data_IF_852641066843
#
_entry.id   IF_852641066843
#
_cell.length_a   1.000
_cell.length_b   1.000
_cell.length_c   1.000
_cell.angle_alpha   90.00
_cell.angle_beta   90.00
_cell.angle_gamma   90.00
#
_symmetry.space_group_name_H-M   'P 1'
#
loop_
_entity.id
_entity.type
_entity.pdbx_description
1 polymer ?
#
# COMPACT_ATOMS: atom_id res chain seq x y z
N UNK A 1 -34.67 8.53 0.09
CA UNK A 1 -34.02 7.04 -0.20
C UNK A 1 -34.06 6.15 0.74
N UNK A 2 -34.97 5.88 0.88
CA UNK A 2 -35.35 4.36 1.90
C UNK A 2 -33.68 3.60 1.83
N UNK A 3 -33.27 3.11 3.09
CA UNK A 3 -32.39 2.49 3.22
C UNK A 3 -32.68 1.10 2.86
N UNK A 4 -33.67 0.57 3.48
CA UNK A 4 -34.52 -0.99 2.74
C UNK A 4 -34.12 -1.18 1.26
N UNK A 5 -34.59 0.16 0.78
CA UNK A 5 -34.36 0.37 -1.03
C UNK A 5 -33.14 -0.08 -1.35
N UNK A 6 -32.05 0.30 -0.84
CA UNK A 6 -30.63 0.22 -1.33
C UNK A 6 -30.15 -1.28 -0.63
N UNK A 7 -30.12 -1.76 0.11
CA UNK A 7 -30.38 -2.76 0.64
C UNK A 7 -30.83 -3.98 0.13
N UNK A 8 -31.50 -3.87 -0.44
CA UNK A 8 -32.14 -5.06 -1.24
C UNK A 8 -31.72 -4.85 -2.84
N UNK A 9 -31.49 -3.75 -3.41
CA UNK A 9 -30.46 -3.46 -4.23
C UNK A 9 -29.22 -4.48 -4.79
N UNK A 10 -28.46 -3.82 -3.42
CA UNK A 10 -27.09 -4.65 -3.18
C UNK A 10 -27.50 -6.02 -3.11
N UNK A 11 -28.04 -6.98 -3.46
CA UNK A 11 -27.95 -8.58 -3.61
C UNK A 11 -26.56 -8.93 -4.26
N UNK A 12 -25.95 -8.46 -3.13
CA UNK A 12 -24.26 -9.77 -3.25
C UNK A 12 -24.81 -10.49 -3.18
N UNK A 13 -24.07 -11.41 -4.49
CA UNK A 13 -24.41 -12.47 -4.59
C UNK A 13 -22.78 -13.55 -3.51
N UNK A 14 -22.69 -13.57 -2.56
CA UNK A 14 -21.92 -14.26 -1.80
C UNK A 14 -20.96 -14.52 -2.87
N UNK A 15 -19.98 -14.25 -2.83
CA UNK A 15 -18.43 -14.53 -3.98
C UNK A 15 -17.85 -15.69 -3.37
N UNK A 16 -17.51 -16.70 -3.96
CA UNK A 16 -16.66 -17.95 -3.58
C UNK A 16 -15.88 -17.21 -2.19
N UNK A 17 -15.88 -17.46 -0.95
CA UNK A 17 -14.77 -16.86 0.10
C UNK A 17 -13.56 -16.64 -0.78
N UNK A 18 -13.38 -15.74 -0.93
CA UNK A 18 -11.87 -14.74 -1.05
C UNK A 18 -10.90 -15.44 0.06
N UNK A 19 -10.65 -16.54 0.46
CA UNK A 19 -9.54 -16.77 1.54
C UNK A 19 -8.20 -16.16 1.41
N UNK A 20 -7.70 -15.76 2.30
CA UNK A 20 -6.30 -14.91 2.08
C UNK A 20 -5.85 -15.68 1.86
N UNK A 21 -4.27 -15.73 1.61
CA UNK A 21 -3.34 -16.19 1.01
C UNK A 21 -2.97 -16.49 2.78
N UNK A 22 -2.37 -17.92 2.61
CA UNK A 22 -1.93 -18.47 3.95
C UNK A 22 -0.36 -17.03 4.03
N UNK A 23 -0.53 -16.38 5.20
CA UNK A 23 0.46 -15.65 5.28
C UNK A 23 1.70 -16.18 6.36
N UNK A 24 2.27 -16.60 5.52
CA UNK A 24 3.97 -17.25 6.14
C UNK A 24 4.88 -15.98 6.53
N UNK A 25 5.10 -16.26 7.54
CA UNK A 25 6.59 -15.61 8.04
C UNK A 25 7.89 -15.87 7.25
N UNK A 26 7.47 -16.97 6.79
CA UNK A 26 8.81 -17.10 5.62
C UNK A 26 9.04 -15.86 4.54
N UNK A 27 7.77 -15.45 3.94
CA UNK A 27 8.22 -14.97 2.90
C UNK A 27 8.98 -13.55 3.68
N UNK A 28 8.84 -13.32 4.78
CA UNK A 28 9.79 -12.00 5.86
C UNK A 28 11.39 -12.45 5.90
N UNK A 29 11.25 -13.50 6.59
CA UNK A 29 12.76 -14.57 6.69
C UNK A 29 13.27 -14.17 5.03
N UNK A 30 12.68 -14.83 4.07
CA UNK A 30 13.25 -14.41 2.56
C UNK A 30 13.63 -13.06 2.33
N UNK A 31 12.90 -12.24 2.78
CA UNK A 31 13.06 -10.79 2.34
C UNK A 31 15.06 -10.08 3.06
N UNK A 32 14.51 -10.56 4.41
CA UNK A 32 15.62 -10.67 4.83
C UNK A 32 17.08 -11.12 4.90
N UNK A 33 17.31 -12.45 4.16
CA UNK A 33 18.00 -13.02 3.50
C UNK A 33 18.35 -12.24 2.27
N UNK A 34 17.64 -11.89 1.06
CA UNK A 34 17.95 -11.36 0.45
C UNK A 34 18.28 -9.80 0.65
N UNK A 35 17.89 -9.23 1.33
CA UNK A 35 19.05 -8.09 1.50
C UNK A 35 20.07 -8.55 2.45
N UNK A 36 20.55 -8.89 3.14
CA UNK A 36 21.72 -9.47 3.63
C UNK A 36 22.58 -9.90 1.84
N UNK A 37 21.91 -10.77 1.43
CA UNK A 37 22.29 -10.59 0.40
C UNK A 37 23.18 -9.62 -0.78
N UNK A 38 22.21 -9.17 -0.94
CA UNK A 38 22.07 -8.16 -2.15
C UNK A 38 23.35 -7.04 -1.06
N UNK A 39 23.46 -6.29 -0.12
CA UNK A 39 24.05 -5.61 0.19
C UNK A 39 25.79 -6.02 0.09
N UNK A 40 25.99 -7.30 0.76
CA UNK A 40 27.02 -8.05 0.19
C UNK A 40 27.78 -7.95 -0.82
N UNK A 41 27.07 -8.35 -1.79
CA UNK A 41 26.92 -8.45 -3.16
C UNK A 41 27.38 -7.07 -3.79
N UNK A 42 27.08 -5.56 -3.29
CA UNK A 42 27.25 -4.24 -4.19
C UNK A 42 28.49 -4.20 -3.67
N UNK A 43 29.02 -2.83 -4.66
CA UNK A 43 30.32 -2.47 -5.05
C UNK A 43 31.10 -2.07 -3.48
N UNK A 44 30.21 -2.04 -2.55
CA UNK A 44 30.78 -1.34 -1.16
C UNK A 44 30.23 -2.43 -0.04
N UNK A 45 30.79 -3.75 -0.13
CA UNK A 45 30.00 -4.74 1.03
C UNK A 45 30.19 -4.31 2.61
N UNK A 46 29.15 -4.27 2.88
CA UNK A 46 29.45 -4.17 4.57
C UNK A 46 30.61 -4.88 5.61
N UNK A 47 31.37 -4.18 5.85
CA UNK A 47 32.30 -4.84 6.94
C UNK A 47 31.50 -5.88 7.86
N UNK A 48 32.38 -7.08 8.13
CA UNK A 48 31.86 -7.82 9.10
C UNK A 48 31.34 -7.62 10.76
N UNK A 49 30.07 -8.03 11.09
CA UNK A 49 29.64 -7.69 12.38
C UNK A 49 28.65 -6.56 12.06
N UNK A 50 28.30 -5.73 10.42
CA UNK A 50 27.85 -4.91 10.60
C UNK A 50 26.06 -5.48 10.29
N UNK A 51 25.17 -4.62 10.87
CA UNK A 51 23.95 -5.17 10.70
C UNK A 51 23.05 -4.31 10.07
N UNK A 52 21.98 -4.24 9.52
CA UNK A 52 20.54 -3.26 8.96
C UNK A 52 20.00 -3.18 10.69
N UNK A 53 19.56 -2.14 10.90
CA UNK A 53 18.16 -1.32 11.40
C UNK A 53 17.32 -0.76 11.20
N UNK A 54 15.87 -0.82 11.34
CA UNK A 54 14.63 -0.51 11.19
C UNK A 54 14.11 0.03 12.45
N UNK A 55 13.19 1.18 12.26
CA UNK A 55 12.36 1.02 13.19
C UNK A 55 11.06 1.17 12.06
N UNK A 56 10.02 0.36 13.29
CA UNK A 56 8.41 0.59 13.22
C UNK A 56 8.03 1.58 13.32
N UNK A 57 6.62 1.88 12.65
CA UNK A 57 5.78 3.10 12.88
C UNK A 57 5.40 3.09 14.56
N UNK A 58 5.40 4.40 15.04
CA UNK A 58 4.89 4.55 16.57
C UNK A 58 3.49 4.97 16.25
N UNK A 59 2.92 4.43 17.75
CA UNK A 59 1.96 4.62 18.42
C UNK A 59 1.67 5.95 18.43
N UNK A 60 0.17 7.00 17.93
CA UNK A 60 0.32 7.84 17.90
C UNK A 60 -1.65 8.06 18.49
N UNK A 61 -1.63 8.67 19.18
CA UNK A 61 -3.24 9.55 19.60
C UNK A 61 -3.30 10.65 18.90
N UNK A 62 -4.84 10.81 18.70
CA UNK A 62 -5.58 12.18 18.03
C UNK A 62 -5.06 13.48 19.16
N UNK A 63 -4.20 13.77 18.27
CA UNK A 63 -3.22 15.00 19.18
C UNK A 63 -3.86 14.49 20.52
N UNK A 64 -3.99 15.59 21.72
CA UNK A 64 -4.44 15.12 22.96
C UNK A 64 -5.29 14.90 23.75
N UNK A 65 -5.94 13.45 22.58
CA UNK A 65 -7.18 12.70 23.38
C UNK A 65 -6.29 11.22 23.60
N UNK A 66 -6.91 10.69 24.06
CA UNK A 66 -7.17 9.07 24.39
C UNK A 66 -7.47 7.80 23.07
N UNK A 67 -7.96 8.50 22.10
CA UNK A 67 -7.93 8.07 20.90
C UNK A 67 -7.01 7.49 19.95
N UNK A 68 -6.33 6.50 20.28
CA UNK A 68 -5.43 6.09 18.61
C UNK A 68 -5.98 5.17 17.62
N UNK A 69 -5.77 6.36 16.49
CA UNK A 69 -6.22 5.49 15.04
C UNK A 69 -5.98 4.38 14.89
N UNK A 70 -6.83 3.50 13.79
CA UNK A 70 -6.27 2.31 13.29
C UNK A 70 -4.74 2.22 13.23
N UNK A 71 -3.77 1.47 13.56
CA UNK A 71 -2.24 1.44 13.51
C UNK A 71 -2.01 0.71 12.30
N UNK A 72 -1.24 1.18 11.73
CA UNK A 72 -0.60 0.83 10.08
C UNK A 72 0.87 1.07 10.22
N UNK A 73 1.43 -0.11 10.08
CA UNK A 73 3.19 -0.39 10.60
C UNK A 73 3.70 0.34 9.11
N UNK A 74 4.81 1.08 9.45
CA UNK A 74 5.96 1.33 8.46
C UNK A 74 5.88 0.32 7.74
N UNK A 75 6.51 0.50 6.31
CA UNK A 75 6.19 0.21 5.08
C UNK A 75 7.88 -0.98 5.07
N UNK A 76 8.61 -0.35 5.08
CA UNK A 76 10.00 -0.99 4.95
C UNK A 76 9.83 -1.92 6.34
N UNK A 77 9.62 -2.02 7.63
CA UNK A 77 9.83 -2.65 8.75
C UNK A 77 8.64 -4.25 8.57
N UNK A 78 7.34 -3.65 7.91
CA UNK A 78 6.89 -4.45 8.09
C UNK A 78 6.88 -5.50 6.55
N UNK A 79 8.10 -4.85 5.43
CA UNK A 79 8.37 -6.11 4.85
C UNK A 79 9.58 -6.68 5.05
N UNK A 80 10.24 -6.36 6.32
CA UNK A 80 11.34 -7.44 7.12
C UNK A 80 11.06 -8.18 7.84
N UNK A 81 10.01 -7.50 9.01
CA UNK A 81 9.32 -8.63 9.34
C UNK A 81 8.28 -9.06 10.02
N UNK A 82 7.19 -8.41 8.93
CA UNK A 82 5.87 -9.02 9.23
C UNK A 82 5.05 -8.28 10.59
N UNK A 83 5.69 -7.48 11.54
CA UNK A 83 5.18 -6.85 12.62
C UNK A 83 4.53 -5.72 12.30
N UNK A 84 3.49 -6.31 13.54
CA UNK A 84 2.05 -5.17 13.44
C UNK A 84 1.79 -4.30 14.56
N UNK A 85 2.55 -4.56 15.56
CA UNK A 85 2.65 -3.81 16.53
C UNK A 85 3.52 -2.43 16.70
N UNK A 86 3.09 -1.64 17.19
CA UNK A 86 4.43 -0.05 17.40
C UNK A 86 5.34 -0.22 18.25
N UNK A 87 6.10 0.37 17.73
CA UNK A 87 6.88 1.63 18.84
C UNK A 87 8.17 0.05 18.59
N UNK A 88 8.15 -0.88 18.02
CA UNK A 88 9.64 -1.59 17.81
C UNK A 88 10.68 -1.12 16.81
N UNK A 89 11.50 -2.37 16.85
CA UNK A 89 12.84 -2.35 16.27
C UNK A 89 12.70 -3.48 15.70
N UNK A 90 14.05 -3.37 14.54
CA UNK A 90 14.19 -4.83 14.32
C UNK A 90 15.77 -4.86 13.21
N UNK A 91 16.59 -5.72 14.19
CA UNK A 91 18.08 -5.55 13.58
C UNK A 91 18.09 -6.97 12.83
N UNK A 92 19.07 -6.97 11.21
CA UNK A 92 19.20 -8.25 10.57
C UNK A 92 20.64 -7.36 10.50
N UNK A 93 21.38 -8.91 10.72
CA UNK A 93 23.24 -9.17 10.38
C UNK A 93 23.31 -9.42 9.04
N UNK A 94 23.88 -8.53 8.52
CA UNK A 94 24.58 -8.81 7.16
C UNK A 94 25.85 -9.69 7.00
N UNK A 95 26.35 -10.27 8.05
CA UNK A 95 27.01 -11.40 8.09
C UNK A 95 26.07 -12.93 7.42
N UNK A 96 24.96 -12.98 8.12
CA UNK A 96 24.20 -14.30 7.63
C UNK A 96 22.94 -14.04 7.79
N UNK A 97 21.95 -13.29 7.88
CA UNK A 97 20.66 -12.67 7.90
C UNK A 97 20.12 -13.04 8.87
N UNK A 98 20.47 -13.45 10.11
CA UNK A 98 19.72 -13.64 11.50
C UNK A 98 18.92 -11.81 11.74
N UNK A 99 17.90 -12.78 12.61
CA UNK A 99 17.10 -11.14 12.92
C UNK A 99 16.77 -11.13 14.32
N UNK A 100 17.24 -10.08 14.81
CA UNK A 100 16.26 -9.46 16.31
C UNK A 100 15.24 -8.72 16.37
N UNK A 101 14.40 -8.72 17.12
CA UNK A 101 13.11 -8.37 17.15
C UNK A 101 13.65 -7.28 18.55
N UNK A 102 13.29 -5.99 18.74
CA UNK A 102 13.62 -4.94 20.12
C UNK A 102 11.80 -5.14 20.35
N UNK A 103 11.54 -5.33 21.61
CA UNK A 103 10.06 -4.93 22.03
C UNK A 103 9.64 -3.70 23.20
N UNK A 104 8.83 -2.99 23.47
CA UNK A 104 8.58 -2.12 23.94
C UNK A 104 8.39 -3.28 25.43
N UNK A 105 9.39 -2.57 26.88
CA UNK A 105 8.77 -3.09 27.95
C UNK A 105 7.82 -2.59 28.44
N UNK A 106 6.09 -3.53 28.69
CA UNK A 106 5.48 -2.93 28.92
C UNK A 106 5.08 -3.13 30.39
N UNK A 107 4.40 -2.66 31.18
CA UNK A 107 4.37 -1.95 32.42
C UNK A 107 3.24 -3.16 32.42
N UNK A 108 3.19 -4.25 33.93
CA UNK A 108 2.30 -4.94 34.16
C UNK A 108 0.64 -4.43 34.66
N UNK A 109 0.81 -3.02 34.58
CA UNK A 109 -0.94 -2.45 34.68
C UNK A 109 -1.41 -2.56 33.00
N UNK A 110 -0.30 -2.69 32.09
CA UNK A 110 -0.82 -2.54 30.88
C UNK A 110 -1.85 -3.68 30.56
N UNK A 111 -1.50 -4.78 30.84
CA UNK A 111 -2.14 -6.29 31.09
C UNK A 111 -3.98 -5.49 31.36
N UNK A 112 -4.00 -4.65 32.42
CA UNK A 112 -5.43 -4.84 32.65
C UNK A 112 -6.54 -4.49 31.76
N UNK A 113 -5.80 -3.27 30.97
CA UNK A 113 -6.26 -2.56 30.06
C UNK A 113 -6.34 -3.51 28.36
N UNK A 114 -5.54 -3.24 28.33
CA UNK A 114 -4.72 -4.30 26.76
C UNK A 114 -4.96 -5.71 26.44
N UNK A 115 -4.75 -6.12 27.76
CA UNK A 115 -4.82 -7.38 27.62
C UNK A 115 -3.63 -8.34 27.97
N UNK A 116 -3.45 -9.46 27.96
CA UNK A 116 -2.20 -10.85 28.10
C UNK A 116 -0.95 -9.86 27.27
N UNK A 117 0.22 -9.49 27.77
CA UNK A 117 1.41 -9.24 27.36
C UNK A 117 2.15 -10.67 27.12
N UNK A 118 2.38 -10.80 25.81
CA UNK A 118 3.10 -11.99 25.07
C UNK A 118 4.91 -11.73 25.52
N UNK A 119 4.93 -12.93 25.88
CA UNK A 119 6.66 -13.20 25.88
C UNK A 119 7.18 -13.31 24.87
N UNK A 120 8.42 -12.79 25.07
CA UNK A 120 9.75 -12.67 23.68
C UNK A 120 9.40 -14.30 23.18
N UNK A 121 9.69 -15.50 24.01
CA UNK A 121 9.44 -16.52 23.17
C UNK A 121 8.17 -17.06 22.11
N UNK A 122 7.31 -16.29 22.04
CA UNK A 122 6.24 -16.00 21.57
C UNK A 122 6.42 -15.42 20.76
N UNK A 123 6.33 -14.27 20.97
CA UNK A 123 7.10 -13.34 19.86
C UNK A 123 8.18 -13.60 18.69
N UNK A 124 8.78 -14.41 19.41
CA UNK A 124 9.87 -15.06 18.76
C UNK A 124 9.44 -16.06 17.24
N UNK A 125 8.46 -16.92 17.67
CA UNK A 125 7.55 -18.04 17.27
C UNK A 125 6.51 -17.30 16.39
N UNK A 126 6.10 -16.37 16.88
CA UNK A 126 4.85 -15.74 15.94
C UNK A 126 5.87 -15.17 14.63
N UNK A 127 6.78 -14.03 14.55
CA UNK A 127 7.42 -13.60 13.38
C UNK A 127 8.52 -14.27 13.15
N UNK A 128 8.66 -16.03 13.48
CA UNK A 128 9.76 -16.19 13.15
C UNK A 128 11.42 -15.44 12.80
N UNK A 129 11.87 -15.08 13.97
CA UNK A 129 13.32 -14.38 13.86
C UNK A 129 13.94 -14.95 14.86
N UNK A 130 15.26 -15.06 14.92
CA UNK A 130 16.52 -15.63 15.87
C UNK A 130 16.29 -15.09 17.33
N UNK A 131 15.54 -13.95 17.61
CA UNK A 131 15.93 -13.53 18.71
C UNK A 131 14.90 -12.34 19.14
N UNK A 132 14.65 -12.17 20.10
CA UNK A 132 13.62 -11.05 20.92
C UNK A 132 14.03 -10.72 22.06
N UNK A 133 14.24 -9.29 22.15
CA UNK A 133 14.50 -8.80 23.36
C UNK A 133 14.18 -7.10 23.53
N UNK A 134 14.40 -6.91 24.73
CA UNK A 134 13.73 -5.80 24.76
C UNK A 134 14.46 -4.43 24.28
N UNK A 135 13.20 -3.38 23.92
CA UNK A 135 13.84 -2.04 23.45
C UNK A 135 15.54 -1.49 24.31
N UNK A 136 14.45 -1.48 25.97
CA UNK A 136 15.66 -0.36 26.37
C UNK A 136 17.10 -1.54 26.44
N UNK A 137 17.35 -3.14 26.09
CA UNK A 137 18.45 -3.70 26.00
C UNK A 137 18.85 -3.35 25.02
N UNK A 138 18.59 -2.59 23.80
CA UNK A 138 18.66 -2.91 22.23
C UNK A 138 20.29 -2.23 22.15
N UNK A 139 20.30 -1.22 23.22
CA UNK A 139 22.34 -0.61 23.25
C UNK A 139 23.14 -2.03 23.35
N UNK A 140 23.07 -2.90 24.16
CA UNK A 140 23.73 -3.45 25.19
C UNK A 140 24.09 -4.92 23.90
N UNK A 141 22.75 -5.09 23.59
CA UNK A 141 22.94 -6.08 22.37
C UNK A 141 23.38 -5.89 21.14
N UNK A 142 23.31 -5.03 20.83
CA UNK A 142 24.58 -3.75 19.31
C UNK A 142 25.40 -4.42 19.15
N UNK A 143 26.04 -3.67 21.03
CA UNK A 143 27.41 -3.64 21.20
C UNK A 143 27.86 -4.98 21.21
N UNK A 144 27.22 -5.66 21.84
CA UNK A 144 27.69 -7.58 21.61
C UNK A 144 27.54 -8.12 20.27
N UNK A 145 27.28 -7.62 19.51
CA UNK A 145 26.76 -8.22 18.38
C UNK A 145 27.20 -7.30 17.46
N UNK A 146 28.05 -6.28 16.86
CA UNK A 146 28.63 -5.25 15.91
C UNK A 146 29.92 -5.47 16.73
N UNK A 147 30.41 -5.80 15.29
CA UNK A 147 31.86 -6.27 15.16
C UNK A 147 32.69 -4.56 14.86
N UNK A 148 33.98 -5.20 15.37
CA UNK A 148 35.15 -3.68 15.52
C UNK A 148 34.63 -2.91 14.97
N UNK A 149 35.32 -3.16 13.22
CA UNK A 149 34.89 -2.74 12.22
C UNK A 149 33.62 -2.42 11.53
N UNK A 150 32.51 -3.29 12.25
CA UNK A 150 31.23 -3.37 12.00
C UNK A 150 30.55 -1.82 12.22
N UNK A 151 29.15 -1.64 11.21
CA UNK A 151 28.54 -0.45 11.53
C UNK A 151 26.80 -0.55 11.41
N UNK A 152 26.01 0.11 11.38
CA UNK A 152 24.24 0.18 11.59
C UNK A 152 24.29 0.86 10.24
N UNK A 153 23.20 -0.51 9.63
CA UNK A 153 23.03 0.60 8.22
C UNK A 153 21.46 0.64 8.42
N UNK A 154 21.18 1.88 8.12
CA UNK A 154 19.60 2.41 8.45
C UNK A 154 19.05 3.05 7.13
N UNK A 155 17.69 2.94 7.26
CA UNK A 155 16.82 3.57 5.68
C UNK A 155 16.79 5.37 6.35
N UNK A 156 17.49 6.08 4.99
CA UNK A 156 17.69 7.07 4.92
C UNK A 156 17.07 7.31 3.43
N UNK A 157 16.08 7.86 2.84
CA UNK A 157 15.96 7.89 1.19
C UNK A 157 14.63 9.01 1.14
N UNK A 158 14.88 9.56 -0.04
CA UNK A 158 13.90 10.64 -0.43
C UNK A 158 12.71 9.79 -0.68
N UNK A 159 11.69 10.40 -0.84
CA UNK A 159 10.27 10.45 -1.82
C UNK A 159 10.11 11.29 -2.51
N UNK A 160 10.21 10.64 -3.89
CA UNK A 160 10.35 12.05 -5.37
C UNK A 160 9.10 12.56 -5.27
N UNK A 161 7.90 12.12 -4.74
CA UNK A 161 6.85 13.10 -4.50
C UNK A 161 6.46 13.90 -3.82
N UNK A 162 6.79 13.98 -2.47
CA UNK A 162 6.91 14.46 -1.51
C UNK A 162 8.02 15.45 -0.89
N UNK A 163 9.39 14.83 -1.54
CA UNK A 163 10.40 15.01 -1.06
C UNK A 163 10.71 15.47 0.26
N UNK A 164 10.27 14.40 0.54
CA UNK A 164 10.36 14.12 2.39
C UNK A 164 11.35 13.20 2.46
N UNK A 165 12.08 12.82 3.77
CA UNK A 165 13.03 11.91 4.04
C UNK A 165 12.26 10.73 4.75
N UNK A 166 12.87 9.79 4.70
CA UNK A 166 12.69 8.42 5.76
C UNK A 166 13.15 8.88 6.82
N UNK A 167 12.69 8.27 8.14
CA UNK A 167 13.01 8.75 9.51
C UNK A 167 14.24 7.79 9.54
N UNK A 168 15.18 7.99 9.64
CA UNK A 168 15.88 6.71 9.74
C UNK A 168 15.97 6.18 11.13
N UNK A 169 15.97 4.82 11.46
CA UNK A 169 16.35 3.96 13.03
C UNK A 169 17.12 4.72 13.99
N UNK A 170 16.65 5.76 15.31
CA UNK A 170 17.49 5.83 16.24
C UNK A 170 17.25 5.49 17.82
N UNK A 171 17.96 5.16 18.24
CA UNK A 171 17.98 4.82 19.79
C UNK A 171 19.01 5.75 20.75
N UNK A 172 18.89 5.53 22.02
CA UNK A 172 19.50 6.58 22.72
C UNK A 172 21.12 5.19 23.24
N UNK A 173 22.32 6.08 22.83
CA UNK A 173 23.52 5.38 22.47
C UNK A 173 24.11 5.16 21.32
N UNK A 174 22.86 5.26 20.34
CA UNK A 174 23.49 4.97 19.03
C UNK A 174 25.01 6.07 18.45
N UNK A 175 25.08 7.35 18.98
CA UNK A 175 26.19 7.45 18.28
C UNK A 175 27.57 6.86 19.00
N UNK A 176 27.54 5.81 19.33
CA UNK A 176 29.15 4.65 19.26
C UNK A 176 29.23 3.91 18.85
N UNK A 177 27.96 3.99 17.68
CA UNK A 177 28.68 2.78 16.21
C UNK A 177 28.60 3.99 15.10
N UNK A 178 29.66 3.21 14.50
CA UNK A 178 29.25 4.01 12.95
C UNK A 178 28.20 3.41 12.10
N UNK A 179 27.55 4.77 11.98
CA UNK A 179 26.23 4.40 10.57
C UNK A 179 26.50 4.86 9.38
N UNK A 180 25.85 4.08 8.40
CA UNK A 180 25.47 3.82 7.25
C UNK A 180 24.45 4.53 7.14
N UNK A 181 23.94 5.42 6.47
CA UNK A 181 22.55 5.93 6.13
C UNK A 181 22.24 5.62 4.46
N UNK A 182 23.16 5.25 3.79
CA UNK A 182 23.40 5.43 2.49
C UNK A 182 22.69 4.30 1.20
N UNK A 183 23.78 3.34 2.10
CA UNK A 183 23.35 2.07 0.74
C UNK A 183 21.78 1.12 1.35
N UNK A 184 21.35 0.94 2.97
CA UNK A 184 20.31 0.23 2.66
C UNK A 184 18.89 0.77 2.17
N UNK A 185 18.90 1.90 1.84
CA UNK A 185 17.85 2.32 1.10
C UNK A 185 17.59 2.27 -0.19
N UNK A 186 18.35 2.40 -1.12
CA UNK A 186 18.71 1.62 -2.46
C UNK A 186 18.00 0.12 -2.55
N UNK A 187 19.08 -0.31 -1.73
CA UNK A 187 19.54 -1.96 -1.44
C UNK A 187 17.99 -2.60 -1.48
N UNK A 188 17.42 -2.12 -0.23
CA UNK A 188 15.72 -2.42 0.09
C UNK A 188 14.64 -1.83 -1.41
N UNK A 189 14.27 -1.04 -1.72
CA UNK A 189 13.61 0.02 -2.70
C UNK A 189 13.89 -1.13 -4.05
N UNK A 190 14.92 -1.81 -4.48
CA UNK A 190 15.05 -2.21 -5.35
C UNK A 190 14.87 -3.79 -5.00
N UNK A 191 14.86 -4.44 -4.06
CA UNK A 191 14.66 -5.77 -3.45
C UNK A 191 12.86 -5.75 -3.67
N UNK A 192 12.16 -4.51 -3.51
CA UNK A 192 10.62 -3.89 -3.05
C UNK A 192 10.00 -4.05 -4.36
N UNK A 193 10.71 -3.99 -5.29
CA UNK A 193 10.05 -3.84 -6.95
C UNK A 193 10.15 -4.87 -7.47
N UNK A 194 11.08 -5.56 -6.82
CA UNK A 194 11.14 -7.34 -7.44
C UNK A 194 10.69 -8.25 -6.32
N UNK A 195 9.05 -8.19 -6.57
CA UNK A 195 7.95 -9.19 -5.70
C UNK A 195 8.66 -10.73 -5.77
N UNK A 196 8.49 -10.92 -4.73
CA UNK A 196 8.59 -12.38 -4.19
C UNK A 196 7.21 -13.36 -4.83
N UNK A 197 7.18 -14.53 -5.28
CA UNK A 197 6.07 -15.57 -5.62
C UNK A 197 4.94 -15.49 -4.51
N UNK A 198 5.55 -15.41 -3.10
CA UNK A 198 4.85 -14.87 -1.77
C UNK A 198 4.29 -13.79 -1.65
N UNK A 199 4.92 -12.80 -1.93
CA UNK A 199 4.27 -10.87 -2.14
C UNK A 199 3.70 -11.02 -3.48
N UNK A 200 3.59 -11.86 -4.68
CA UNK A 200 2.98 -11.43 -5.91
C UNK A 200 1.42 -12.68 -5.05
N UNK A 201 1.44 -13.15 -4.38
CA UNK A 201 0.48 -14.35 -3.89
C UNK A 201 -0.89 -13.00 -2.82
N UNK A 202 0.01 -12.14 -2.11
CA UNK A 202 -0.80 -11.11 -1.34
C UNK A 202 -1.57 -10.11 -2.07
N UNK A 203 -0.89 -9.75 -3.46
CA UNK A 203 -1.04 -9.08 -4.70
C UNK A 203 -2.35 -9.27 -5.43
N UNK A 204 -2.09 -10.05 -5.67
CA UNK A 204 -3.16 -10.88 -6.58
C UNK A 204 -4.27 -11.19 -5.72
N UNK A 205 -4.29 -11.35 -3.86
CA UNK A 205 -5.55 -11.11 -3.59
C UNK A 205 -6.16 -9.95 -3.10
N UNK A 206 -5.17 -9.02 -2.59
CA UNK A 206 -5.75 -7.71 -2.28
C UNK A 206 -6.70 -6.73 -3.82
N UNK A 207 -5.53 -7.25 -4.84
CA UNK A 207 -6.17 -6.76 -5.83
C UNK A 207 -7.85 -7.66 -6.37
N UNK A 208 -7.41 -8.69 -6.50
CA UNK A 208 -9.16 -9.57 -6.37
C UNK A 208 -10.50 -9.17 -5.52
N UNK A 209 -9.83 -8.84 -4.59
CA UNK A 209 -10.79 -8.23 -3.35
C UNK A 209 -11.11 -6.74 -3.74
N UNK A 210 -10.18 -5.64 -4.09
CA UNK A 210 -10.67 -4.48 -4.70
C UNK A 210 -11.08 -4.29 -5.96
N UNK A 211 -10.75 -5.13 -7.04
CA UNK A 211 -11.96 -5.69 -7.91
C UNK A 211 -13.04 -5.80 -7.91
N UNK A 212 -13.58 -6.87 -6.45
CA UNK A 212 -14.93 -7.05 -6.43
C UNK A 212 -15.70 -6.09 -5.88
N UNK A 213 -14.90 -5.03 -5.24
CA UNK A 213 -15.54 -3.80 -4.51
C UNK A 213 -15.70 -2.63 -5.30
N UNK A 214 -15.08 -2.62 -6.56
CA UNK A 214 -15.22 -1.87 -7.66
C UNK A 214 -16.47 -2.36 -8.49
N UNK A 215 -16.88 -3.41 -8.86
CA UNK A 215 -17.74 -4.19 -9.26
C UNK A 215 -19.26 -4.09 -8.05
N UNK A 216 -19.03 -4.55 -6.78
CA UNK A 216 -20.10 -3.82 -6.17
C UNK A 216 -20.62 -2.33 -6.23
N UNK A 217 -19.54 -1.56 -6.28
CA UNK A 217 -20.03 0.08 -6.50
C UNK A 217 -20.44 0.07 -7.98
N UNK A 218 -20.19 -0.22 -8.73
CA UNK A 218 -20.51 -0.08 -9.64
C UNK A 218 -22.34 -1.09 -10.18
N UNK A 219 -22.30 -1.50 -9.32
CA UNK A 219 -23.40 -2.17 -9.73
C UNK A 219 -24.88 -1.35 -8.17
N UNK A 220 -23.94 -1.35 -7.26
CA UNK A 220 -25.15 -0.32 -6.32
C UNK A 220 -25.09 1.72 -6.49
N UNK A 221 -24.15 1.62 -7.85
CA UNK A 221 -24.55 3.20 -8.06
C UNK A 221 -25.82 3.96 -8.68
N UNK A 222 -26.36 4.97 -8.19
CA UNK A 222 -27.70 5.65 -8.88
C UNK A 222 -27.71 6.67 -8.56
N UNK A 223 -28.33 7.40 -9.24
CA UNK A 223 -28.76 9.23 -9.54
C UNK A 223 -29.34 9.74 -8.15
N UNK A 224 -28.38 10.33 -7.36
CA UNK A 224 -29.04 11.19 -5.73
C UNK A 224 -27.88 10.60 -5.05
N UNK A 225 -27.16 9.51 -4.76
CA UNK A 225 -26.24 9.26 -4.07
C UNK A 225 -25.38 10.05 -4.04
N UNK A 226 -24.48 10.30 -2.99
CA UNK A 226 -23.31 11.12 -2.77
C UNK A 226 -22.11 10.41 -2.68
N UNK A 227 -21.22 10.88 -3.53
CA UNK A 227 -19.76 10.59 -3.46
C UNK A 227 -19.57 9.50 -2.50
N UNK A 228 -19.17 9.88 -0.92
CA UNK A 228 -19.12 8.97 -0.15
C UNK A 228 -20.19 7.66 0.43
N UNK A 229 -21.31 7.67 -0.20
CA UNK A 229 -21.96 6.34 0.08
C UNK A 229 -21.35 5.42 -0.60
N UNK A 230 -20.18 5.66 -1.95
CA UNK A 230 -19.84 4.86 -2.47
C UNK A 230 -18.62 4.28 -2.20
N UNK A 231 -17.96 5.20 -1.90
CA UNK A 231 -16.60 5.45 -1.03
C UNK A 231 -16.95 4.31 0.22
N UNK A 232 -17.73 4.39 1.30
CA UNK A 232 -18.28 3.87 2.30
C UNK A 232 -18.34 2.07 1.83
N UNK A 233 -19.09 1.87 0.93
CA UNK A 233 -19.64 0.74 -0.16
C UNK A 233 -18.37 -0.38 -0.13
N UNK A 234 -17.13 0.61 -1.49
CA UNK A 234 -16.06 0.09 -1.28
C UNK A 234 -15.26 -0.68 0.09
N UNK A 235 -15.29 0.33 0.89
CA UNK A 235 -14.54 0.77 2.03
C UNK A 235 -14.93 -0.93 2.74
N UNK A 236 -16.21 -0.93 2.87
CA UNK A 236 -17.02 -2.11 3.66
C UNK A 236 -16.98 -3.68 2.98
N UNK A 237 -16.53 -3.47 2.01
CA UNK A 237 -16.61 -4.95 0.81
C UNK A 237 -14.97 -4.94 1.55
N UNK A 238 -13.91 -3.85 1.58
CA UNK A 238 -12.92 -4.79 1.29
C UNK A 238 -12.27 -4.96 2.85
N UNK A 239 -12.95 -4.52 4.10
CA UNK A 239 -12.84 -4.72 5.34
C UNK A 239 -13.99 -5.98 5.41
N UNK A 240 -14.77 -6.35 5.01
CA UNK A 240 -16.34 -7.33 5.58
C UNK A 240 -15.77 -8.71 5.31
N UNK A 241 -14.93 -8.69 3.70
CA UNK A 241 -15.43 -9.79 2.61
C UNK A 241 -13.62 -10.11 2.60
N UNK A 242 -12.85 -8.84 2.65
CA UNK A 242 -11.04 -9.33 2.23
C UNK A 242 -10.12 -9.53 3.43
N UNK A 243 -11.02 -8.57 5.22
CA UNK A 243 -9.79 -8.16 5.81
C UNK A 243 -9.40 -7.30 5.59
N UNK A 244 -9.04 -6.74 4.63
CA UNK A 244 -8.40 -5.19 4.77
C UNK A 244 -8.52 -4.73 5.59
N UNK A 245 -8.02 -4.04 6.32
CA UNK A 245 -8.61 -3.02 7.79
C UNK A 245 -8.14 -1.75 7.32
N UNK A 246 -7.21 -1.36 6.31
CA UNK A 246 -7.23 -0.21 5.52
C UNK A 246 -7.09 0.25 4.35
N UNK A 247 -6.98 1.11 4.21
CA UNK A 247 -7.20 1.34 2.28
C UNK A 247 -5.77 1.84 1.85
N UNK A 248 -5.15 1.01 0.89
CA UNK A 248 -4.07 1.89 0.36
C UNK A 248 -3.50 3.50 0.12
N UNK A 249 -4.44 4.09 0.09
CA UNK A 249 -4.55 5.47 -0.24
C UNK A 249 -6.18 6.44 -0.13
N UNK A 250 -6.24 7.37 0.00
CA UNK A 250 -7.51 8.29 0.37
C UNK A 250 -8.43 7.59 -1.01
N UNK A 251 -9.70 7.23 -0.58
CA UNK A 251 -10.26 6.92 -1.27
C UNK A 251 -10.68 8.43 -2.57
N UNK A 252 -10.26 7.99 -4.02
CA UNK A 252 -11.21 9.33 -4.94
C UNK A 252 -12.49 8.54 -5.54
N UNK A 253 -13.40 9.43 -4.96
CA UNK A 253 -14.90 9.23 -5.82
C UNK A 253 -15.25 10.45 -6.33
N UNK A 254 -14.57 10.47 -7.60
CA UNK A 254 -15.48 11.97 -8.09
C UNK A 254 -16.30 11.64 -9.16
N UNK A 255 -17.24 12.31 -9.56
CA UNK A 255 -18.52 12.63 -10.18
C UNK A 255 -18.32 13.67 -10.98
N UNK A 256 -19.07 13.90 -12.52
CA UNK A 256 -19.09 14.87 -13.56
C UNK A 256 -17.59 15.53 -13.43
N UNK A 257 -17.89 16.84 -12.79
CA UNK A 257 -16.39 17.77 -13.43
C UNK A 257 -15.35 17.50 -11.98
N UNK A 258 -15.88 16.65 -11.24
CA UNK A 258 -14.60 16.76 -10.14
C UNK A 258 -13.95 15.64 -10.77
N UNK A 259 -14.49 14.83 -11.51
CA UNK A 259 -13.55 13.79 -12.20
C UNK A 259 -12.10 14.07 -13.21
N UNK A 260 -12.20 15.20 -13.28
CA UNK A 260 -10.69 16.05 -13.67
C UNK A 260 -9.56 16.80 -12.88
N UNK A 261 -9.97 16.52 -11.36
CA UNK A 261 -9.39 16.56 -10.44
C UNK A 261 -8.52 15.33 -9.86
N UNK A 262 -7.15 15.21 -10.60
CA UNK A 262 -6.49 13.97 -10.21
C UNK A 262 -6.27 13.12 -8.79
N UNK A 263 -6.19 13.88 -7.60
CA UNK A 263 -6.19 13.64 -6.52
C UNK A 263 -7.61 14.19 -5.32
N UNK A 264 -8.28 14.27 -6.60
CA UNK A 264 -9.77 14.63 -5.68
C UNK A 264 -10.42 13.73 -4.21
N UNK A 265 -10.63 14.57 -3.61
CA UNK A 265 -11.02 13.55 -2.05
C UNK A 265 -9.67 13.56 -1.29
N UNK A 266 -8.75 14.60 -1.48
CA UNK A 266 -7.89 14.86 -0.32
C UNK A 266 -8.59 16.28 0.27
N UNK A 267 -7.57 16.93 1.38
CA UNK A 267 -8.35 17.90 2.19
C UNK A 267 -8.77 18.90 1.74
N UNK A 268 -10.32 19.45 2.30
CA UNK A 268 -10.89 19.89 1.77
C UNK A 268 -12.11 19.34 0.93
N UNK A 269 -12.07 18.59 -0.09
CA UNK A 269 -12.96 17.93 -0.94
C UNK A 269 -13.04 16.57 -0.99
N UNK A 270 -13.79 16.30 0.29
CA UNK A 270 -13.98 14.76 1.05
C UNK A 270 -15.31 13.90 -0.28
N UNK A 271 -15.08 13.55 -1.07
CA UNK A 271 -15.78 12.94 -1.79
C UNK A 271 -17.63 13.41 -1.57
N UNK A 272 -18.16 14.59 -1.65
CA UNK A 272 -18.98 15.23 -1.16
C UNK A 272 -20.29 15.86 -2.27
N UNK A 273 -20.18 15.52 -3.52
CA UNK A 273 -21.32 15.47 -4.06
C UNK A 273 -21.88 14.78 -4.71
N UNK A 274 -23.20 15.19 -4.85
CA UNK A 274 -24.31 14.92 -5.17
C UNK A 274 -24.40 13.75 -6.75
N UNK A 275 -24.59 12.99 -6.54
CA UNK A 275 -24.62 12.05 -8.51
C UNK A 275 -25.81 12.54 -9.19
N UNK A 276 -25.43 13.15 -10.54
CA UNK A 276 -26.73 13.64 -11.28
C UNK A 276 -26.52 12.03 -12.61
N UNK A 277 -27.60 11.84 -13.17
CA UNK A 277 -27.87 11.31 -14.12
C UNK A 277 -26.84 10.66 -15.02
N UNK A 278 -26.67 12.10 -15.89
CA UNK A 278 -25.62 12.36 -16.93
C UNK A 278 -24.10 12.64 -16.76
N UNK A 279 -23.97 12.10 -15.15
CA UNK A 279 -22.06 11.98 -15.25
C UNK A 279 -21.74 10.87 -14.97
N UNK A 280 -20.38 10.95 -15.51
CA UNK A 280 -19.57 10.04 -15.35
C UNK A 280 -18.74 9.89 -14.20
N UNK A 281 -18.43 8.69 -13.24
CA UNK A 281 -17.52 8.72 -12.16
C UNK A 281 -16.51 7.83 -12.56
N UNK A 282 -15.43 8.59 -11.89
CA UNK A 282 -13.71 7.66 -11.89
C UNK A 282 -13.80 7.97 -10.28
N UNK A 283 -13.83 6.46 -10.24
CA UNK A 283 -13.49 5.97 -8.61
C UNK A 283 -12.04 5.42 -8.66
N UNK A 284 -10.88 5.93 -7.68
CA UNK A 284 -10.18 5.53 -7.46
C UNK A 284 -9.82 4.90 -6.07
N UNK A 285 -9.94 3.67 -6.25
CA UNK A 285 -9.77 2.67 -4.86
C UNK A 285 -8.75 1.34 -4.46
N UNK A 286 -8.33 2.11 -3.63
CA UNK A 286 -7.52 0.02 -3.00
C UNK A 286 -7.78 -0.19 -2.04
N UNK A 287 -8.16 -1.65 -1.78
CA UNK A 287 -7.91 -1.98 -0.36
C UNK A 287 -6.55 -2.24 0.20
N UNK A 288 -5.78 -2.48 1.51
CA UNK A 288 -4.72 -2.64 1.70
C UNK A 288 -4.76 -3.86 2.57
N UNK A 289 -4.27 -5.31 2.42
CA UNK A 289 -3.80 -6.28 2.90
C UNK A 289 -2.39 -6.56 3.46
N UNK A 290 -1.96 -6.78 4.62
CA UNK A 290 -0.89 -6.65 5.24
C UNK A 290 0.11 -5.78 4.14
N UNK A 291 0.11 -4.72 4.89
CA UNK A 291 0.82 -3.66 3.86
C UNK A 291 1.36 -3.53 2.81
N UNK A 292 0.22 -4.66 1.92
CA UNK A 292 0.21 -4.81 0.24
C UNK A 292 -0.92 -3.86 -0.33
N UNK A 293 -0.89 -3.02 -1.21
CA UNK A 293 -2.11 -2.06 -1.47
C UNK A 293 -2.55 -2.32 -3.23
N UNK A 294 -3.65 -2.33 -3.46
CA UNK A 294 -4.46 -2.65 -4.52
C UNK A 294 -4.03 -1.34 -4.70
N UNK A 295 -4.41 -0.45 -6.54
CA UNK A 295 -4.42 0.71 -6.88
C UNK A 295 -5.08 0.74 -8.15
N UNK A 296 -6.18 1.12 -8.15
CA UNK A 296 -7.25 0.69 -9.19
C UNK A 296 -8.31 1.94 -9.52
N UNK A 297 -8.09 2.05 -10.58
CA UNK A 297 -9.14 3.41 -11.42
C UNK A 297 -10.14 2.83 -11.84
N UNK A 298 -11.57 2.97 -11.84
CA UNK A 298 -12.72 2.66 -13.07
C UNK A 298 -13.71 4.20 -12.93
N UNK A 299 -13.89 3.59 -14.46
CA UNK A 299 -14.89 5.13 -15.06
C UNK A 299 -16.39 4.31 -15.42
N UNK A 300 -17.09 4.88 -14.90
CA UNK A 300 -18.56 4.30 -15.79
C UNK A 300 -19.39 5.60 -16.09
N UNK A 301 -21.03 5.31 -16.01
CA UNK A 301 -21.54 6.35 -16.13
C UNK A 301 -22.92 5.67 -15.14
N UNK A 302 -23.11 7.10 -14.34
CA UNK A 302 -24.28 7.00 -13.31
C UNK A 302 -25.72 6.14 -13.73
N UNK A 303 -25.79 6.43 -15.02
CA UNK A 303 -26.88 5.57 -15.88
C UNK A 303 -26.97 4.72 -15.92
N UNK A 304 -25.86 3.77 -15.96
CA UNK A 304 -24.92 2.52 -16.06
C UNK A 304 -25.16 2.45 -17.59
N UNK A 305 -25.40 3.75 -18.70
CA UNK A 305 -25.44 3.26 -20.48
C UNK A 305 -24.34 4.48 -20.64
N UNK A 306 -23.88 4.04 -21.40
CA UNK A 306 -22.99 5.52 -22.18
C UNK A 306 -23.79 6.62 -22.86
N UNK A 307 -23.78 7.40 -22.87
CA UNK A 307 -24.53 8.48 -23.97
C UNK A 307 -23.60 8.30 -25.22
N UNK A 308 -23.71 8.71 -26.65
CA UNK A 308 -22.90 8.55 -27.44
C UNK A 308 -21.07 9.27 -27.33
N UNK A 309 -21.33 10.85 -26.78
CA UNK A 309 -20.00 11.45 -26.28
C UNK A 309 -18.85 10.40 -25.23
N UNK A 310 -20.21 9.61 -24.05
CA UNK A 310 -19.19 9.52 -23.10
C UNK A 310 -18.42 8.22 -23.70
N UNK A 311 -19.19 7.19 -24.80
CA UNK A 311 -18.74 6.40 -25.33
C UNK A 311 -17.46 6.43 -26.31
N UNK A 312 -17.51 7.82 -27.08
CA UNK A 312 -16.17 8.16 -27.24
C UNK A 312 -15.27 8.61 -26.79
N UNK A 313 -15.34 9.01 -25.50
CA UNK A 313 -13.90 9.54 -24.95
C UNK A 313 -13.44 8.34 -24.20
N UNK A 314 -14.43 7.49 -23.36
CA UNK A 314 -14.45 6.07 -22.91
C UNK A 314 -13.43 5.04 -23.90
N UNK A 315 -13.83 4.90 -25.01
CA UNK A 315 -13.14 3.47 -26.03
C UNK A 315 -11.88 4.50 -26.31
N UNK A 316 -11.49 5.73 -26.42
CA UNK A 316 -10.59 6.07 -26.75
C UNK A 316 -9.29 6.51 -25.53
N UNK A 317 -9.69 6.40 -24.34
CA UNK A 317 -8.99 5.80 -23.30
C UNK A 317 -9.04 4.39 -23.24
N UNK A 318 -9.41 3.51 -22.94
CA UNK A 318 -9.42 2.07 -22.98
C UNK A 318 -8.50 1.24 -24.02
N UNK A 319 -8.69 2.50 -25.47
CA UNK A 319 -7.85 1.47 -26.45
C UNK A 319 -6.49 2.16 -25.82
N UNK A 320 -6.29 3.65 -25.18
CA UNK A 320 -5.05 3.46 -25.07
C UNK A 320 -4.54 2.95 -24.05
N UNK A 321 -4.95 2.42 -23.25
CA UNK A 321 -4.55 1.67 -21.64
C UNK A 321 -4.23 0.35 -22.50
N UNK A 322 -4.81 -0.29 -23.39
CA UNK A 322 -4.38 -1.65 -24.25
C UNK A 322 -3.22 -1.42 -24.78
N UNK A 323 -3.05 -0.61 -25.72
CA UNK A 323 -1.89 -0.10 -26.36
C UNK A 323 -0.59 0.07 -25.58
N UNK A 324 -0.93 0.51 -24.40
CA UNK A 324 0.55 0.43 -23.39
C UNK A 324 0.70 -0.78 -22.60
N UNK A 325 -0.64 -1.76 -22.29
CA UNK A 325 -0.50 -2.60 -21.57
C UNK A 325 0.28 -3.69 -23.07
N UNK A 326 0.08 -3.60 -24.30
CA UNK A 326 1.30 -4.47 -25.35
C UNK A 326 1.90 -4.10 -25.31
N UNK A 327 2.69 -2.75 -25.69
CA UNK A 327 3.92 -2.66 -25.56
C UNK A 327 4.48 -2.50 -24.79
N UNK A 328 4.29 -2.55 -23.11
CA UNK A 328 4.77 -3.12 -21.50
C UNK A 328 5.90 -4.43 -21.58
N UNK A 329 6.81 -4.31 -21.33
CA UNK A 329 8.11 -5.30 -20.97
C UNK A 329 9.09 -4.66 -20.29
N UNK A 330 9.95 -5.47 -19.62
CA UNK A 330 11.32 -5.27 -19.55
C UNK A 330 12.21 -4.39 -20.50
N UNK A 331 12.74 -3.05 -19.89
CA UNK A 331 13.66 -2.57 -20.42
C UNK A 331 12.99 -1.46 -21.21
N UNK A 332 11.44 -1.46 -21.60
CA UNK A 332 10.96 -0.07 -22.23
C UNK A 332 11.42 1.09 -21.05
N UNK A 333 11.10 2.56 -21.66
CA UNK A 333 10.91 3.61 -20.75
C UNK A 333 9.17 3.97 -20.10
N UNK A 334 9.43 4.49 -19.11
CA UNK A 334 7.98 4.48 -18.62
C UNK A 334 7.36 5.93 -19.30
N UNK A 335 8.37 6.76 -19.55
CA UNK A 335 8.21 7.75 -20.54
C UNK A 335 7.65 7.59 -21.60
N UNK A 336 8.24 6.53 -22.09
CA UNK A 336 7.57 6.05 -23.69
C UNK A 336 6.05 5.67 -23.12
N UNK A 337 5.75 5.21 -22.51
CA UNK A 337 4.80 3.86 -22.22
C UNK A 337 3.84 5.70 -22.20
N UNK A 338 3.91 6.43 -20.97
CA UNK A 338 3.12 7.28 -21.11
C UNK A 338 3.11 8.50 -22.55
N UNK A 339 3.97 8.55 -22.67
CA UNK A 339 3.78 9.58 -24.16
C UNK A 339 2.72 8.39 -25.06
N UNK A 340 2.70 7.19 -25.36
CA UNK A 340 2.22 6.14 -26.19
C UNK A 340 0.72 6.53 -25.31
N UNK A 341 0.39 6.54 -24.32
CA UNK A 341 -1.17 6.82 -24.11
C UNK A 341 -1.75 7.80 -24.55
N UNK A 342 -1.10 9.33 -24.44
CA UNK A 342 -1.69 10.08 -24.57
C UNK A 342 -1.69 10.31 -26.67
N UNK A 343 -0.81 10.21 -27.24
CA UNK A 343 -1.15 9.62 -28.73
C UNK A 343 -1.95 8.79 -28.76
N UNK A 344 -2.08 7.84 -28.76
CA UNK A 344 -3.55 6.97 -29.10
C UNK A 344 -4.76 7.56 -28.04
N UNK A 345 -5.11 8.30 -27.49
CA UNK A 345 -5.89 8.66 -26.92
C UNK A 345 -6.36 9.86 -27.58
N UNK A 346 -5.29 10.61 -28.23
CA UNK A 346 -5.55 11.79 -28.86
C UNK A 346 -6.21 11.94 -30.08
N UNK A 347 -5.48 10.46 -30.68
CA UNK A 347 -5.61 10.29 -31.79
C UNK A 347 -6.82 9.59 -32.39
N UNK A 348 -7.41 8.74 -31.10
CA UNK A 348 -8.80 7.87 -31.22
C UNK A 348 -9.50 9.11 -31.25
N UNK A 349 -9.79 9.42 -30.27
CA UNK A 349 -10.31 10.98 -30.02
C UNK A 349 -11.24 12.20 -31.04
N UNK A 350 -9.76 12.69 -31.92
CA UNK A 350 -10.02 13.28 -33.34
C UNK A 350 -11.23 12.29 -34.53
N UNK A 351 -10.62 11.19 -34.60
CA UNK A 351 -11.45 10.05 -35.74
C UNK A 351 -12.50 10.04 -35.01
N UNK A 352 -12.89 9.57 -34.05
CA UNK A 352 -14.55 9.49 -33.63
C UNK A 352 -15.14 10.84 -33.67
N UNK A 353 -14.82 12.04 -32.90
CA UNK A 353 -14.97 13.66 -33.28
C UNK A 353 -15.04 13.92 -34.56
N UNK A 354 -14.51 13.67 -35.45
CA UNK A 354 -14.49 13.91 -37.00
C UNK A 354 -15.30 12.93 -37.79
N UNK A 355 -15.79 11.45 -37.47
CA UNK A 355 -16.81 10.89 -37.70
C UNK A 355 -18.28 11.13 -37.48
N UNK A 356 -18.16 11.60 -36.44
CA UNK A 356 -19.63 12.25 -35.82
C UNK A 356 -20.11 13.67 -36.49
N UNK A 357 -19.19 14.46 -37.10
CA UNK A 357 -19.28 15.63 -37.67
C UNK A 357 -19.37 15.48 -38.92
N UNK A 358 -19.20 14.20 -39.80
CA UNK A 358 -19.37 13.63 -41.37
C UNK A 358 -20.82 13.31 -41.42
N UNK A 359 -21.36 12.35 -40.50
CA UNK A 359 -22.93 11.73 -40.44
C UNK A 359 -23.97 13.03 -39.82
N UNK A 360 -23.92 14.21 -39.53
CA UNK A 360 -24.46 15.16 -39.27
C UNK A 360 -24.66 16.22 -40.71
N UNK A 361 -24.12 15.93 -42.01
CA UNK A 361 -24.17 16.74 -42.67
C UNK A 361 -24.72 16.05 -43.61
N UNK A 362 -25.10 14.95 -43.73
CA UNK A 362 -26.12 13.87 -45.14
C UNK A 362 -27.40 13.80 -44.34
#
# INVERSE_FOLDING_TARGET
MDFEALSTRVKIKHLPSLSPPPFDMALHALNRQRLAAALRAGAAPPPPGSFALFAGGASATRHETDHEPLFRQESFFHWAFGVREPDWFGAVSLDDGRATLFVPRLPAAYAVVMGRIKGNDEWRSLYAVDAVEFVDDMPRVLRAGVGAAGALYVLRGQNSDSQAFAKPAAFEGMGEFRVDDAALWPAAVNLRVIKTPAEQAVLRYVGAVSSEAHVAVMQAVAEGMIEYQLESLFSHWCHFYGGCRHNSYTCICASGINSSVLHYGHAGEPNARRLAREDMCLFDMGGEFACYGADITTSFPVSGKFSPQQRVIYSAVLAAVFAVEDAMKPGVSWLDMHTLSYRCARGLARRLAGGACASAQG
#
